data_IF_959371297767
#
_entry.id   IF_959371297767
#
_cell.length_a   1.000
_cell.length_b   1.000
_cell.length_c   1.000
_cell.angle_alpha   90.00
_cell.angle_beta   90.00
_cell.angle_gamma   90.00
#
_symmetry.space_group_name_H-M   'P 1'
#
loop_
_entity.id
_entity.type
_entity.pdbx_description
1 polymer ?
#
# COMPACT_ATOMS: atom_id res chain seq x y z
N UNK A 1 -25.66 35.55 19.47
CA UNK A 1 -24.03 34.49 18.39
C UNK A 1 -23.13 35.16 17.51
N UNK A 2 -21.80 35.46 18.34
CA UNK A 2 -20.84 36.30 17.84
C UNK A 2 -20.78 36.33 16.45
N UNK A 3 -19.73 37.41 16.11
CA UNK A 3 -19.37 37.55 14.62
C UNK A 3 -18.44 36.11 14.30
N UNK A 4 -17.83 35.59 14.69
CA UNK A 4 -17.08 34.83 14.87
C UNK A 4 -17.56 33.29 14.49
N UNK A 5 -18.90 33.01 14.98
CA UNK A 5 -19.53 31.66 14.56
C UNK A 5 -20.23 32.15 13.29
N UNK A 6 -20.30 33.16 12.90
CA UNK A 6 -20.98 33.42 11.44
C UNK A 6 -19.72 33.34 10.48
N UNK A 7 -18.41 33.95 10.73
CA UNK A 7 -17.13 33.75 10.05
C UNK A 7 -17.13 32.24 9.62
N UNK A 8 -16.83 31.59 10.88
CA UNK A 8 -16.72 30.05 11.08
C UNK A 8 -17.86 29.08 10.40
N UNK A 9 -19.27 29.64 10.19
CA UNK A 9 -20.16 28.66 9.04
C UNK A 9 -19.92 29.30 7.58
N UNK A 10 -19.54 30.90 7.60
CA UNK A 10 -19.26 30.70 6.36
C UNK A 10 -17.99 30.35 5.60
N UNK A 11 -16.92 30.07 6.48
CA UNK A 11 -15.93 29.45 5.58
C UNK A 11 -15.74 27.95 5.72
N UNK A 12 -16.53 27.50 6.72
CA UNK A 12 -17.57 25.95 6.25
C UNK A 12 -18.20 25.77 5.40
N UNK A 13 -19.03 26.82 4.84
CA UNK A 13 -20.23 26.61 3.66
C UNK A 13 -18.80 27.05 2.44
N UNK A 14 -17.97 27.75 2.93
CA UNK A 14 -17.15 27.96 1.51
C UNK A 14 -15.98 27.01 1.20
N UNK A 15 -15.37 25.88 1.87
CA UNK A 15 -14.44 24.93 2.14
C UNK A 15 -15.40 23.58 1.46
N UNK A 16 -15.86 23.60 -0.05
CA UNK A 16 -16.13 22.70 -0.70
C UNK A 16 -15.58 20.94 -0.45
N UNK A 17 -14.45 20.69 -0.45
CA UNK A 17 -13.55 19.65 0.22
C UNK A 17 -13.06 19.99 1.71
N UNK A 18 -13.38 18.50 2.12
CA UNK A 18 -12.64 18.39 3.54
C UNK A 18 -11.38 17.18 3.98
N UNK A 19 -11.08 16.65 2.39
CA UNK A 19 -10.45 15.36 2.25
C UNK A 19 -9.65 15.51 0.85
N UNK A 20 -8.83 15.26 1.10
CA UNK A 20 -7.73 14.96 -0.01
C UNK A 20 -6.63 13.49 -0.02
N UNK A 21 -7.73 12.40 -0.75
CA UNK A 21 -6.94 11.50 -1.02
C UNK A 21 -6.28 11.07 -2.15
N UNK A 22 -4.60 10.82 -2.29
CA UNK A 22 -3.68 10.63 -3.12
C UNK A 22 -3.34 9.35 -2.90
N UNK A 23 -3.75 8.98 -4.77
CA UNK A 23 -2.72 8.16 -4.51
C UNK A 23 -0.74 8.36 -4.71
N UNK A 24 -0.06 7.60 -5.30
CA UNK A 24 1.65 7.50 -4.99
C UNK A 24 1.96 7.28 -6.60
N UNK A 25 1.72 6.23 -7.06
CA UNK A 25 2.54 5.38 -8.46
C UNK A 25 2.00 6.24 -9.33
N UNK A 26 2.27 7.28 -10.48
CA UNK A 26 1.48 7.68 -11.43
C UNK A 26 0.50 9.13 -11.43
N UNK A 27 0.66 9.76 -9.66
CA UNK A 27 -0.20 10.50 -9.27
C UNK A 27 0.71 11.29 -8.76
N UNK A 28 0.75 11.28 -7.46
CA UNK A 28 1.39 12.06 -6.89
C UNK A 28 3.56 12.10 -6.88
N UNK A 29 4.03 10.53 -7.70
CA UNK A 29 5.20 10.03 -7.04
C UNK A 29 5.53 10.55 -8.62
N UNK A 30 6.42 11.00 -9.02
CA UNK A 30 7.50 11.19 -10.77
C UNK A 30 8.31 9.77 -10.95
N UNK A 31 8.72 9.67 -12.40
CA UNK A 31 9.65 8.82 -12.33
C UNK A 31 10.17 8.52 -11.88
N UNK A 32 11.11 8.96 -10.85
CA UNK A 32 12.40 9.16 -10.11
C UNK A 32 11.69 8.68 -8.69
N UNK A 33 10.21 8.28 -8.27
CA UNK A 33 9.62 8.42 -7.06
C UNK A 33 10.01 8.98 -6.38
N UNK A 34 9.99 10.30 -6.50
CA UNK A 34 10.12 11.95 -6.26
C UNK A 34 9.18 12.53 -5.81
N UNK A 35 8.37 13.27 -4.51
CA UNK A 35 7.00 14.04 -4.73
C UNK A 35 8.11 15.59 -5.40
N UNK A 36 7.08 16.16 -6.01
CA UNK A 36 7.66 17.46 -6.69
C UNK A 36 7.78 18.80 -5.48
N UNK A 37 8.30 20.00 -5.43
CA UNK A 37 8.02 20.48 -4.61
C UNK A 37 7.05 21.51 -4.19
N UNK A 38 5.90 21.38 -5.62
CA UNK A 38 5.03 22.24 -5.99
C UNK A 38 4.14 21.83 -5.42
N UNK A 39 3.89 20.46 -5.01
CA UNK A 39 2.94 19.15 -4.90
C UNK A 39 3.27 19.13 -3.18
N UNK A 40 4.34 19.34 -2.72
CA UNK A 40 4.67 19.50 -1.06
C UNK A 40 3.98 20.86 -0.84
N UNK A 41 4.07 22.02 -1.46
CA UNK A 41 3.35 23.43 -0.97
C UNK A 41 1.87 23.28 -1.61
N UNK A 42 1.38 22.56 -2.49
CA UNK A 42 0.20 22.55 -2.44
C UNK A 42 -0.88 21.89 -1.49
N UNK A 43 -0.14 20.52 -1.10
CA UNK A 43 -0.55 19.61 -0.17
C UNK A 43 -1.05 20.82 0.89
N UNK A 44 0.91 21.04 1.52
CA UNK A 44 0.99 22.09 2.86
C UNK A 44 -0.06 23.13 2.78
N UNK A 45 -0.20 23.83 2.34
CA UNK A 45 -1.38 25.01 1.94
C UNK A 45 -2.68 24.40 2.33
N UNK A 46 -3.32 23.43 1.81
CA UNK A 46 -4.58 22.30 2.00
C UNK A 46 -4.83 22.09 3.29
N UNK A 47 -3.68 21.38 3.81
CA UNK A 47 -3.94 21.27 5.40
C UNK A 47 -3.90 22.52 6.24
N UNK A 48 -3.12 23.42 5.70
CA UNK A 48 -3.38 24.76 6.69
C UNK A 48 -4.86 25.47 6.64
N UNK A 49 -5.67 25.22 5.17
CA UNK A 49 -7.16 25.32 5.11
C UNK A 49 -8.13 24.63 6.24
N UNK A 50 -7.36 23.35 6.55
CA UNK A 50 -8.35 22.35 7.57
C UNK A 50 -8.76 21.30 6.82
N UNK A 51 -7.90 21.07 5.23
CA UNK A 51 -8.09 19.94 4.48
C UNK A 51 -7.50 18.79 5.44
N UNK A 52 -7.71 17.48 5.37
CA UNK A 52 -7.10 16.59 5.55
C UNK A 52 -6.81 16.02 4.50
N UNK A 53 -5.24 15.26 5.08
CA UNK A 53 -4.36 15.16 3.48
C UNK A 53 -4.15 13.54 3.56
N UNK A 54 -4.31 12.25 3.05
CA UNK A 54 -4.29 11.29 3.35
C UNK A 54 -3.42 10.45 2.11
N UNK A 55 -3.08 9.38 2.29
CA UNK A 55 -2.36 8.34 1.03
C UNK A 55 -3.46 6.83 1.33
N UNK A 56 -3.54 7.17 -0.61
CA UNK A 56 -4.27 6.13 -0.72
C UNK A 56 -3.65 5.08 -2.00
N UNK A 57 -3.19 3.75 -1.16
CA UNK A 57 -2.47 3.16 -2.20
C UNK A 57 -2.19 1.82 -1.86
N UNK A 58 -1.80 1.23 -3.32
CA UNK A 58 -1.44 0.16 -3.30
C UNK A 58 -0.18 -0.63 -2.77
N UNK A 59 0.25 0.54 -1.97
CA UNK A 59 1.83 -0.31 -1.48
C UNK A 59 1.68 -0.48 -0.10
N UNK A 60 2.72 -1.17 0.55
CA UNK A 60 2.30 -1.93 1.93
C UNK A 60 2.92 -0.38 2.76
N UNK A 61 2.90 -0.66 4.44
CA UNK A 61 3.20 1.13 4.95
C UNK A 61 4.55 0.96 5.19
N UNK A 62 5.18 0.17 5.18
CA UNK A 62 6.62 0.27 5.33
C UNK A 62 7.78 0.85 4.11
N UNK A 63 6.43 0.38 2.98
CA UNK A 63 6.98 1.55 1.57
C UNK A 63 6.66 2.65 1.39
N UNK A 64 5.89 3.23 1.95
CA UNK A 64 5.27 4.35 1.94
C UNK A 64 5.57 5.33 3.26
N UNK A 65 6.34 4.52 3.77
CA UNK A 65 7.17 5.62 5.24
C UNK A 65 7.70 6.88 4.86
N UNK A 66 8.61 6.70 3.92
CA UNK A 66 9.30 8.07 3.51
C UNK A 66 8.43 9.19 3.38
N UNK A 67 7.47 8.78 1.85
CA UNK A 67 6.44 9.57 1.30
C UNK A 67 5.65 10.46 2.28
N UNK A 68 5.02 9.67 3.00
CA UNK A 68 4.51 9.85 4.51
C UNK A 68 5.17 11.00 5.40
N UNK A 69 6.22 10.85 5.92
CA UNK A 69 7.00 11.80 6.15
C UNK A 69 7.48 12.74 5.57
N UNK A 70 7.95 12.67 4.22
CA UNK A 70 8.07 13.98 3.59
C UNK A 70 6.71 14.90 3.41
N UNK A 71 5.83 14.03 3.41
CA UNK A 71 4.31 14.81 3.15
C UNK A 71 3.82 15.35 4.89
N UNK A 72 4.52 15.36 5.73
CA UNK A 72 4.52 15.81 7.02
C UNK A 72 2.74 15.04 7.50
N UNK A 73 2.58 14.07 6.92
CA UNK A 73 1.18 13.49 7.48
C UNK A 73 0.57 13.34 8.44
N UNK A 74 -0.25 13.30 9.40
CA UNK A 74 -1.11 12.83 10.96
C UNK A 74 -2.33 12.18 10.72
N UNK A 75 -2.51 11.69 9.04
CA UNK A 75 -3.63 11.21 8.87
C UNK A 75 -3.43 9.38 8.92
N UNK A 76 -4.35 8.57 9.11
CA UNK A 76 -3.82 7.03 9.03
C UNK A 76 -4.27 7.35 6.96
N UNK A 77 -2.69 5.87 6.78
CA UNK A 77 -3.12 5.80 5.10
C UNK A 77 -3.82 4.79 5.03
N UNK A 78 -4.23 4.15 3.91
CA UNK A 78 -5.28 3.21 3.54
C UNK A 78 -4.04 2.63 2.43
N UNK A 79 -3.77 1.28 2.25
CA UNK A 79 -2.02 0.47 2.53
C UNK A 79 -3.33 -0.46 1.32
N UNK A 80 -2.53 -1.13 0.83
CA UNK A 80 -2.38 -2.68 -0.10
C UNK A 80 -3.69 -2.33 -0.71
N UNK A 81 -3.69 -1.69 -1.85
CA UNK A 81 -5.09 -1.25 -2.16
C UNK A 81 -6.51 -1.46 -1.16
N UNK A 82 -6.85 -1.04 -0.45
CA UNK A 82 -7.27 -0.44 0.69
C UNK A 82 -8.00 -1.65 1.62
N UNK A 83 -7.05 -2.94 1.56
CA UNK A 83 -7.08 -4.17 2.93
C UNK A 83 -7.49 -3.73 3.96
N UNK A 84 -6.48 -2.37 4.57
CA UNK A 84 -6.44 -1.68 5.59
C UNK A 84 -6.09 -0.58 5.62
N UNK A 85 -6.25 0.36 7.01
CA UNK A 85 -5.90 1.43 7.64
C UNK A 85 -4.67 1.24 8.07
N UNK A 86 -3.38 2.16 8.23
CA UNK A 86 -2.39 2.25 8.74
C UNK A 86 -2.11 3.65 9.60
N UNK A 87 -1.89 3.64 10.68
CA UNK A 87 -1.56 4.49 11.83
C UNK A 87 -0.63 4.76 12.67
N UNK A 88 0.24 5.68 11.65
CA UNK A 88 2.17 5.96 12.09
C UNK A 88 2.38 6.33 13.41
N UNK A 89 1.03 7.36 14.01
CA UNK A 89 1.39 7.46 15.08
C UNK A 89 1.26 6.53 16.28
N UNK A 90 0.36 5.74 16.14
CA UNK A 90 0.32 4.46 16.86
C UNK A 90 0.70 3.10 16.69
N UNK A 91 1.62 3.27 15.41
CA UNK A 91 2.02 1.83 14.84
C UNK A 91 0.75 0.61 14.72
N UNK A 92 -0.27 1.08 14.33
CA UNK A 92 -1.37 -0.03 14.13
C UNK A 92 -2.31 -0.15 12.62
N UNK A 93 -3.13 -1.37 12.90
CA UNK A 93 -3.75 -1.50 11.59
C UNK A 93 -4.99 -1.37 12.46
N UNK A 94 -5.93 -0.76 11.48
CA UNK A 94 -7.50 -1.02 11.53
C UNK A 94 -8.34 -1.05 10.74
N UNK A 95 -9.55 -1.08 10.47
CA UNK A 95 -10.62 -1.38 9.33
C UNK A 95 -9.81 -2.14 8.34
N UNK A 96 -9.29 -3.90 8.72
CA UNK A 96 -8.57 -4.34 7.92
C UNK A 96 -9.09 -5.91 7.43
N UNK A 97 -9.23 -6.29 6.50
CA UNK A 97 -9.67 -7.50 5.46
C UNK A 97 -8.16 -8.63 5.28
N UNK A 98 -7.72 -9.14 6.19
CA UNK A 98 -6.68 -9.90 5.72
C UNK A 98 -7.34 -11.05 5.11
N UNK A 99 -6.33 -12.16 4.27
CA UNK A 99 -6.12 -13.53 3.72
C UNK A 99 -6.33 -14.38 4.94
N UNK A 100 -7.13 -14.87 5.13
CA UNK A 100 -6.56 -16.05 6.10
C UNK A 100 -6.02 -16.84 5.61
N UNK A 101 -4.60 -17.47 6.40
CA UNK A 101 -3.78 -18.49 6.33
C UNK A 101 -3.86 -19.47 5.00
N UNK A 102 -5.46 -20.03 5.39
CA UNK A 102 -5.90 -20.78 4.11
C UNK A 102 -6.39 -20.56 2.90
N UNK A 103 -6.84 -19.16 2.66
CA UNK A 103 -6.85 -18.65 1.33
C UNK A 103 -5.43 -18.57 0.89
N UNK A 104 -4.06 -17.76 1.77
CA UNK A 104 -3.19 -17.49 1.37
C UNK A 104 -2.10 -18.93 0.59
N UNK A 105 -2.74 -19.62 1.68
CA UNK A 105 -1.85 -21.08 1.04
C UNK A 105 -2.57 -21.85 -0.11
N UNK A 106 -4.01 -21.67 -0.41
CA UNK A 106 -4.25 -22.25 -1.25
C UNK A 106 -3.85 -21.31 -3.06
N UNK A 107 -3.84 -19.83 -2.71
CA UNK A 107 -3.13 -19.30 -3.77
C UNK A 107 -1.58 -19.51 -4.24
N UNK A 108 -0.95 -19.50 -2.97
CA UNK A 108 0.47 -20.56 -2.99
C UNK A 108 0.99 -21.91 -3.26
N UNK A 109 -0.70 -22.68 -3.19
CA UNK A 109 -0.16 -23.70 -4.18
C UNK A 109 -0.31 -23.89 -5.64
N UNK A 110 -1.78 -22.58 -5.61
CA UNK A 110 -1.88 -22.61 -7.18
C UNK A 110 -1.05 -21.98 -7.97
N UNK A 111 0.00 -21.13 -7.11
CA UNK A 111 0.75 -20.49 -8.10
C UNK A 111 2.06 -21.45 -8.16
N UNK A 112 2.35 -22.59 -7.75
CA UNK A 112 3.05 -23.18 -7.92
C UNK A 112 2.88 -24.21 -9.03
N UNK A 113 1.31 -24.45 -9.34
CA UNK A 113 1.04 -25.25 -10.33
C UNK A 113 1.13 -24.54 -11.67
N UNK A 114 1.38 -23.09 -11.28
CA UNK A 114 1.32 -21.86 -12.83
C UNK A 114 2.72 -21.78 -12.65
N UNK A 115 3.65 -22.15 -11.91
CA UNK A 115 5.16 -21.94 -12.10
C UNK A 115 5.13 -20.49 -11.73
N UNK A 116 4.36 -19.31 -11.36
CA UNK A 116 4.36 -18.22 -10.74
C UNK A 116 5.01 -17.79 -9.24
N UNK A 117 5.86 -16.56 -9.42
CA UNK A 117 6.82 -16.79 -8.29
C UNK A 117 5.61 -15.19 -7.66
N UNK A 118 5.31 -15.50 -6.41
CA UNK A 118 4.61 -14.41 -5.88
C UNK A 118 5.09 -13.67 -4.49
N UNK A 119 5.38 -12.50 -4.29
CA UNK A 119 5.77 -11.70 -3.52
C UNK A 119 4.33 -11.48 -2.09
N UNK A 120 4.61 -11.82 -1.18
CA UNK A 120 3.14 -11.76 -0.08
C UNK A 120 3.56 -11.11 1.09
N UNK A 121 2.61 -10.24 1.00
CA UNK A 121 2.41 -9.06 1.74
C UNK A 121 2.07 -8.89 3.12
N UNK A 122 2.75 -9.35 4.12
CA UNK A 122 2.49 -9.78 5.41
C UNK A 122 3.09 -8.85 6.77
N UNK A 123 2.37 -8.65 7.60
CA UNK A 123 2.72 -8.01 9.10
C UNK A 123 3.26 -6.71 8.29
N UNK A 124 4.48 -5.95 8.80
CA UNK A 124 5.16 -5.41 8.72
C UNK A 124 6.19 -5.22 7.59
N UNK A 125 5.69 -6.54 6.42
CA UNK A 125 6.81 -6.52 5.45
C UNK A 125 6.38 -7.26 3.98
N UNK A 126 7.12 -7.54 3.07
CA UNK A 126 7.22 -8.20 2.25
C UNK A 126 7.65 -9.64 1.73
N UNK A 127 7.64 -10.74 2.06
CA UNK A 127 8.35 -11.99 2.15
C UNK A 127 8.24 -12.51 0.69
N UNK A 128 9.18 -12.81 0.07
CA UNK A 128 9.66 -13.88 -1.14
C UNK A 128 10.22 -14.58 -1.24
N UNK A 129 10.26 -16.06 -1.82
CA UNK A 129 11.11 -17.47 -1.91
C UNK A 129 12.25 -16.86 -3.12
N UNK A 130 11.75 -16.42 -4.23
CA UNK A 130 12.45 -15.92 -5.31
C UNK A 130 12.65 -15.14 -5.41
N UNK A 131 13.79 -13.90 -6.23
CA UNK A 131 13.92 -12.76 -6.08
C UNK A 131 13.69 -12.40 -7.53
N UNK A 132 12.17 -11.49 -7.57
CA UNK A 132 11.93 -11.16 -8.92
C UNK A 132 12.14 -10.08 -9.28
N UNK A 133 12.00 -9.11 -10.58
CA UNK A 133 12.61 -8.23 -10.83
C UNK A 133 12.04 -7.25 -9.74
N UNK A 134 10.58 -7.31 -9.57
CA UNK A 134 9.92 -6.52 -8.78
C UNK A 134 10.53 -6.19 -7.62
N UNK A 135 10.88 -7.25 -6.86
CA UNK A 135 11.83 -7.29 -5.63
C UNK A 135 12.70 -6.39 -5.47
N UNK A 136 13.66 -7.09 -6.58
CA UNK A 136 14.87 -6.44 -6.74
C UNK A 136 14.64 -5.02 -7.32
N UNK A 137 14.07 -4.47 -8.14
CA UNK A 137 13.59 -2.87 -7.92
C UNK A 137 13.55 -2.27 -6.82
N UNK A 138 13.01 -2.94 -6.01
CA UNK A 138 11.88 -2.28 -4.65
C UNK A 138 13.24 -2.21 -3.79
N UNK A 139 14.21 -3.24 -3.53
CA UNK A 139 14.96 -3.36 -2.68
C UNK A 139 16.21 -2.26 -2.94
N UNK A 140 16.22 -2.34 -4.60
CA UNK A 140 17.45 -1.16 -4.95
C UNK A 140 16.77 0.53 -4.31
N UNK A 141 15.85 0.40 -4.63
CA UNK A 141 15.14 1.96 -5.01
C UNK A 141 15.47 2.00 -2.82
N UNK A 142 14.97 1.17 -2.06
CA UNK A 142 15.03 1.51 -1.02
C UNK A 142 16.72 1.32 -0.12
N UNK A 143 17.20 1.30 -1.17
CA UNK A 143 18.77 1.54 -0.57
C UNK A 143 19.42 2.87 -0.70
N UNK A 144 18.63 3.76 -1.78
CA UNK A 144 18.39 5.11 -1.83
C UNK A 144 17.94 6.11 -0.80
N UNK A 145 17.05 5.68 -0.08
CA UNK A 145 15.89 5.75 1.50
C UNK A 145 17.27 5.49 2.32
N UNK A 146 16.97 6.63 3.70
CA UNK A 146 17.24 6.62 4.84
C UNK A 146 16.86 5.07 5.93
N UNK A 147 17.81 4.86 6.54
CA UNK A 147 17.88 3.45 6.84
C UNK A 147 16.86 3.08 7.51
N UNK A 148 15.90 4.03 8.35
CA UNK A 148 14.62 4.25 9.05
C UNK A 148 13.09 3.96 7.99
N UNK A 149 13.49 4.27 6.72
CA UNK A 149 12.56 4.65 6.25
C UNK A 149 12.59 3.34 5.02
N UNK A 150 13.45 1.81 5.03
CA UNK A 150 13.56 1.06 4.12
C UNK A 150 12.79 0.36 4.36
N UNK A 151 11.79 0.12 3.35
CA UNK A 151 10.93 -1.39 2.84
C UNK A 151 11.06 -2.49 3.65
N UNK A 152 10.50 -3.38 4.53
CA UNK A 152 11.15 -4.74 4.99
C UNK A 152 10.42 -6.09 3.76
N UNK A 153 11.89 -6.24 3.45
CA UNK A 153 11.80 -7.30 2.74
C UNK A 153 12.31 -8.49 3.32
N UNK A 154 12.34 -9.64 3.65
CA UNK A 154 12.47 -10.64 4.20
C UNK A 154 12.21 -12.08 3.53
N UNK A 155 13.58 -12.39 2.88
CA UNK A 155 13.82 -13.69 1.72
C UNK A 155 13.15 -14.95 3.03
N UNK A 156 12.45 -15.79 3.00
CA UNK A 156 11.86 -16.96 3.31
C UNK A 156 12.16 -18.76 2.38
N UNK A 157 12.59 -19.48 2.80
CA UNK A 157 12.75 -20.57 2.04
C UNK A 157 11.51 -21.20 1.40
N UNK A 158 10.49 -20.87 2.28
CA UNK A 158 9.34 -21.64 1.90
C UNK A 158 7.85 -20.60 2.22
N UNK A 159 6.99 -19.84 1.09
CA UNK A 159 6.16 -19.13 1.68
C UNK A 159 4.80 -19.99 2.22
N UNK A 160 4.48 -20.76 2.35
CA UNK A 160 3.54 -21.49 2.75
C UNK A 160 3.75 -21.85 4.09
N UNK A 161 4.97 -22.54 4.76
CA UNK A 161 5.25 -22.25 5.95
C UNK A 161 5.43 -20.83 6.72
N UNK A 162 5.77 -19.83 6.02
CA UNK A 162 5.44 -18.70 6.52
C UNK A 162 4.30 -18.07 6.68
N UNK A 163 3.21 -18.74 5.93
CA UNK A 163 1.84 -18.00 5.67
C UNK A 163 1.31 -18.55 7.36
N UNK A 164 1.57 -19.49 7.89
CA UNK A 164 1.33 -20.13 9.06
C UNK A 164 1.94 -19.25 10.65
N UNK A 165 3.16 -18.27 10.24
CA UNK A 165 3.85 -17.82 11.10
C UNK A 165 3.50 -16.14 11.33
N UNK A 166 3.36 -15.43 10.41
CA UNK A 166 2.32 -13.78 10.45
C UNK A 166 0.98 -14.07 10.69
N UNK A 167 0.82 -12.81 11.17
CA UNK A 167 -0.53 -12.38 12.36
C UNK A 167 -1.54 -12.43 10.92
N UNK A 168 -1.00 -11.13 9.88
CA UNK A 168 -1.76 -10.84 8.57
C UNK A 168 -1.40 -11.05 7.47
N UNK A 169 -1.82 -11.35 6.48
CA UNK A 169 -1.37 -11.41 5.39
C UNK A 169 -2.95 -10.73 4.19
N UNK A 170 -1.96 -9.50 3.85
CA UNK A 170 -2.58 -8.33 3.20
C UNK A 170 -3.04 -8.46 1.26
N UNK A 171 -1.96 -9.28 1.04
CA UNK A 171 -1.82 -9.64 -0.44
C UNK A 171 -0.82 -10.11 -1.02
N UNK A 172 -1.01 -10.92 -2.20
CA UNK A 172 -0.12 -10.87 -3.02
C UNK A 172 0.20 -10.11 -4.36
N UNK A 173 1.79 -10.06 -4.67
CA UNK A 173 1.59 -8.86 -5.56
C UNK A 173 2.76 -10.09 -6.75
N UNK A 174 2.09 -10.32 -7.54
CA UNK A 174 2.47 -11.33 -8.70
C UNK A 174 3.39 -10.71 -9.64
N UNK A 175 4.62 -11.28 -10.55
CA UNK A 175 4.42 -10.78 -11.77
C UNK A 175 4.67 -12.06 -12.62
N UNK A 176 4.50 -12.00 -14.36
CA UNK A 176 4.85 -13.30 -14.94
C UNK A 176 5.59 -12.77 -16.66
N UNK A 177 6.35 -13.34 -16.95
CA UNK A 177 6.78 -13.24 -18.28
C UNK A 177 6.10 -13.30 -19.40
N UNK A 178 4.89 -15.01 -18.87
CA UNK A 178 3.53 -15.08 -19.61
C UNK A 178 2.58 -14.36 -18.84
N UNK A 179 1.53 -12.98 -19.79
CA UNK A 179 0.55 -12.50 -19.50
C UNK A 179 -0.38 -13.72 -19.13
N UNK A 180 -0.57 -14.67 -20.32
CA UNK A 180 -1.80 -15.53 -20.56
C UNK A 180 -1.71 -16.44 -19.47
N UNK A 181 -0.76 -17.04 -18.87
CA UNK A 181 -0.47 -17.96 -18.04
C UNK A 181 -0.87 -16.84 -16.65
N UNK A 182 -0.63 -16.00 -16.27
CA UNK A 182 -1.10 -14.94 -14.87
C UNK A 182 -2.95 -14.72 -15.47
N UNK A 183 -3.27 -14.16 -15.89
CA UNK A 183 -4.60 -13.76 -16.49
C UNK A 183 -5.55 -15.63 -16.23
N UNK A 184 -5.18 -16.24 -16.85
CA UNK A 184 -5.99 -18.05 -16.53
C UNK A 184 -5.70 -18.07 -14.38
N UNK A 185 -4.72 -17.93 -14.16
CA UNK A 185 -4.27 -17.83 -12.89
C UNK A 185 -5.26 -16.90 -12.05
N UNK A 186 -4.97 -15.52 -12.72
CA UNK A 186 -6.34 -15.02 -11.85
C UNK A 186 -7.60 -15.64 -11.89
N UNK A 187 -8.43 -15.55 -13.14
CA UNK A 187 -9.62 -15.94 -13.24
C UNK A 187 -10.01 -17.62 -12.13
N UNK A 188 -9.19 -18.40 -12.24
CA UNK A 188 -9.21 -19.23 -11.23
C UNK A 188 -9.07 -19.13 -9.40
N UNK A 189 -8.47 -17.90 -9.02
CA UNK A 189 -8.18 -17.53 -7.76
C UNK A 189 -10.05 -16.98 -8.14
N UNK A 190 -10.01 -16.01 -8.70
CA UNK A 190 -11.67 -15.06 -8.52
C UNK A 190 -12.64 -16.28 -8.52
N UNK A 191 -12.70 -17.80 -8.93
CA UNK A 191 -13.57 -18.56 -9.35
C UNK A 191 -13.29 -19.35 -8.29
N UNK A 192 -12.21 -19.83 -7.93
CA UNK A 192 -12.78 -21.14 -7.15
C UNK A 192 -12.22 -20.33 -5.14
N UNK A 193 -11.79 -19.36 -5.14
CA UNK A 193 -11.45 -19.00 -4.06
C UNK A 193 -12.32 -17.76 -3.58
N UNK A 194 -12.71 -17.00 -4.83
CA UNK A 194 -13.73 -15.72 -4.44
C UNK A 194 -12.74 -14.58 -3.87
N UNK A 195 -11.62 -14.52 -4.27
CA UNK A 195 -10.89 -12.96 -3.81
C UNK A 195 -10.76 -12.40 -4.89
N UNK A 196 -10.77 -10.93 -4.74
CA UNK A 196 -10.18 -9.80 -5.84
C UNK A 196 -9.05 -9.97 -6.13
N UNK A 197 -8.73 -9.70 -7.64
CA UNK A 197 -7.43 -9.43 -7.69
C UNK A 197 -7.70 -8.43 -8.82
N UNK A 198 -6.45 -7.58 -9.25
CA UNK A 198 -6.41 -5.70 -9.71
C UNK A 198 -4.93 -6.23 -10.85
N UNK A 199 -5.05 -5.77 -12.05
CA UNK A 199 -3.85 -5.74 -13.30
C UNK A 199 -4.03 -4.58 -12.96
N UNK A 200 -2.25 -4.40 -13.20
CA UNK A 200 -1.79 -2.76 -13.76
C UNK A 200 -0.87 -2.93 -14.20
#
# INVERSE_FOLDING_TARGET
MGINAILDSLNRIAMTYCIIALDLDGTLLDKQKKILPESLTALALARQQGVKVLIATGRQHSAIHPFYQALDLDTPAICCNGTYLYDYQHKQTSQANPLTAAQAKNVLTLLGEYGIHGLMYADDGMLYQEPTGHVIRTQVWGETLLPHQHPTFLHVDNLLNAADRVQNIWKFALSHSDTQALDNFVNRVMAEFGLTCECS
#
